data_IF_871290118002
#
_entry.id   IF_871290118002
#
_cell.length_a   1.000
_cell.length_b   1.000
_cell.length_c   1.000
_cell.angle_alpha   90.00
_cell.angle_beta   90.00
_cell.angle_gamma   90.00
#
_symmetry.space_group_name_H-M   'P 1'
#
loop_
_entity.id
_entity.type
_entity.pdbx_description
1 polymer ?
2 non-polymer ?
3 non-polymer ?
4 water ?
#
# COMPACT_ATOMS: atom_id res chain seq x y z
N UNK A 19 14.78 -20.10 -8.18
CA UNK A 19 14.15 -21.23 -8.93
C UNK A 19 14.89 -21.63 -10.20
N UNK A 20 14.37 -21.23 -11.35
CA UNK A 20 14.93 -21.58 -12.66
C UNK A 20 14.75 -20.46 -13.68
N UNK A 21 13.50 -20.10 -13.99
CA UNK A 21 13.21 -19.01 -14.95
C UNK A 21 13.63 -17.65 -14.39
N UNK A 22 13.63 -16.63 -15.25
CA UNK A 22 14.17 -15.30 -14.90
C UNK A 22 13.48 -14.67 -13.67
N UNK A 23 12.15 -14.72 -13.64
CA UNK A 23 11.36 -14.15 -12.53
C UNK A 23 11.67 -14.89 -11.23
N UNK A 24 11.58 -16.21 -11.29
CA UNK A 24 11.92 -17.09 -10.17
C UNK A 24 13.31 -16.82 -9.60
N UNK A 25 14.29 -16.64 -10.49
CA UNK A 25 15.67 -16.37 -10.08
C UNK A 25 15.78 -15.07 -9.32
N UNK A 26 15.17 -14.02 -9.85
CA UNK A 26 15.17 -12.71 -9.21
C UNK A 26 14.35 -12.69 -7.92
N UNK A 27 13.21 -13.38 -7.91
CA UNK A 27 12.38 -13.51 -6.70
C UNK A 27 13.21 -14.08 -5.55
N UNK A 28 13.89 -15.20 -5.80
CA UNK A 28 14.73 -15.85 -4.80
C UNK A 28 15.92 -14.98 -4.41
N UNK A 29 16.57 -14.37 -5.40
CA UNK A 29 17.68 -13.45 -5.11
C UNK A 29 17.27 -12.41 -4.07
N UNK A 30 16.15 -11.72 -4.32
CA UNK A 30 15.74 -10.63 -3.44
C UNK A 30 15.19 -11.12 -2.11
N UNK A 31 14.49 -12.26 -2.10
CA UNK A 31 14.06 -12.88 -0.85
C UNK A 31 15.23 -13.10 0.11
N UNK A 32 16.37 -13.55 -0.42
CA UNK A 32 17.55 -13.89 0.38
C UNK A 32 18.64 -12.79 0.50
N UNK A 33 18.41 -11.62 -0.12
CA UNK A 33 19.44 -10.58 -0.20
C UNK A 33 19.80 -10.00 1.16
N UNK A 34 20.99 -9.44 1.27
CA UNK A 34 21.45 -8.81 2.50
C UNK A 34 21.17 -7.31 2.39
N UNK A 35 20.24 -6.77 3.21
CA UNK A 35 19.99 -5.33 3.14
C UNK A 35 21.22 -4.51 3.56
N UNK A 36 21.41 -3.36 2.92
CA UNK A 36 22.59 -2.52 3.16
C UNK A 36 23.75 -2.76 2.21
N UNK A 37 23.86 -3.97 1.66
CA UNK A 37 24.98 -4.34 0.78
C UNK A 37 24.71 -3.93 -0.68
N UNK A 38 25.66 -4.25 -1.55
CA UNK A 38 25.51 -4.10 -3.01
C UNK A 38 24.46 -5.01 -3.67
N UNK A 39 23.91 -5.99 -2.93
CA UNK A 39 22.79 -6.82 -3.42
C UNK A 39 21.63 -6.03 -4.02
N UNK A 40 21.32 -4.88 -3.42
CA UNK A 40 20.17 -4.06 -3.83
C UNK A 40 20.52 -2.87 -4.76
N UNK A 41 21.72 -2.86 -5.33
CA UNK A 41 22.16 -1.76 -6.22
C UNK A 41 21.30 -1.60 -7.49
N UNK A 42 20.71 -2.69 -7.97
CA UNK A 42 19.84 -2.67 -9.14
C UNK A 42 18.38 -2.32 -8.88
N UNK A 43 17.99 -2.16 -7.61
CA UNK A 43 16.58 -1.91 -7.27
C UNK A 43 16.30 -0.42 -7.43
N UNK A 44 15.25 -0.09 -8.13
CA UNK A 44 14.89 1.31 -8.36
C UNK A 44 14.35 1.91 -7.07
N UNK A 45 14.89 3.07 -6.69
CA UNK A 45 14.36 3.89 -5.63
C UNK A 45 13.81 5.16 -6.26
N UNK A 46 12.48 5.23 -6.37
CA UNK A 46 11.80 6.39 -6.92
C UNK A 46 11.98 7.67 -6.09
N UNK A 47 12.23 7.53 -4.77
CA UNK A 47 12.48 8.69 -3.90
C UNK A 47 13.77 9.39 -4.30
N UNK A 48 14.81 8.62 -4.58
CA UNK A 48 16.05 9.15 -5.16
C UNK A 48 15.87 9.35 -6.67
N UNK A 49 15.14 10.42 -7.03
CA UNK A 49 14.76 10.72 -8.42
C UNK A 49 13.93 9.60 -9.08
N UNK A 54 22.17 5.67 -11.54
CA UNK A 54 23.34 4.84 -11.83
C UNK A 54 23.16 3.40 -11.38
N UNK A 55 22.01 2.83 -11.73
CA UNK A 55 21.67 1.43 -11.39
C UNK A 55 21.73 0.48 -12.59
N UNK A 56 22.04 1.00 -13.79
CA UNK A 56 22.09 0.19 -15.00
C UNK A 56 20.71 0.06 -15.66
N UNK A 57 20.30 -1.19 -16.01
CA UNK A 57 19.01 -1.42 -16.67
C UNK A 57 17.80 -0.79 -15.99
N UNK A 58 17.66 -1.00 -14.69
CA UNK A 58 16.49 -0.53 -13.94
C UNK A 58 16.26 0.97 -14.03
N UNK A 59 17.25 1.73 -13.58
CA UNK A 59 17.10 3.18 -13.39
C UNK A 59 16.94 3.99 -14.69
N UNK A 60 17.44 3.47 -15.81
CA UNK A 60 17.28 4.13 -17.13
C UNK A 60 15.83 4.09 -17.65
N UNK A 61 15.04 3.14 -17.17
CA UNK A 61 13.62 3.01 -17.54
C UNK A 61 12.72 4.07 -16.89
N UNK A 62 13.22 4.79 -15.87
CA UNK A 62 12.40 5.72 -15.10
C UNK A 62 12.08 6.99 -15.89
N UNK A 63 10.79 7.28 -16.06
CA UNK A 63 10.33 8.47 -16.77
C UNK A 63 9.31 9.19 -15.90
N UNK A 64 9.13 10.49 -16.15
CA UNK A 64 8.11 11.26 -15.44
C UNK A 64 6.74 10.83 -15.95
N UNK A 65 5.78 10.79 -15.05
CA UNK A 65 4.40 10.48 -15.39
C UNK A 65 3.59 11.73 -15.03
N UNK A 66 2.96 12.34 -16.02
CA UNK A 66 2.34 13.65 -15.83
C UNK A 66 0.99 13.52 -15.12
N UNK A 67 0.85 14.22 -14.00
CA UNK A 67 -0.39 14.23 -13.21
C UNK A 67 -1.33 15.34 -13.70
N UNK A 68 -2.62 15.13 -13.48
CA UNK A 68 -3.65 16.13 -13.74
C UNK A 68 -3.79 16.99 -12.49
N UNK A 69 -2.88 17.95 -12.37
CA UNK A 69 -2.79 18.78 -11.16
C UNK A 69 -4.09 19.48 -10.83
N UNK A 70 -4.79 19.99 -11.86
CA UNK A 70 -6.05 20.73 -11.66
C UNK A 70 -7.26 19.86 -11.28
N UNK A 71 -7.14 18.53 -11.45
CA UNK A 71 -8.22 17.63 -11.05
C UNK A 71 -8.38 17.46 -9.54
N UNK A 72 -7.41 17.93 -8.75
CA UNK A 72 -7.51 17.88 -7.29
C UNK A 72 -7.22 19.25 -6.69
N UNK A 73 -8.27 19.87 -6.16
CA UNK A 73 -8.15 21.18 -5.51
C UNK A 73 -7.25 21.08 -4.27
N UNK A 74 -6.61 22.20 -3.93
CA UNK A 74 -5.75 22.24 -2.74
C UNK A 74 -6.55 21.91 -1.49
N UNK A 75 -7.81 22.34 -1.44
CA UNK A 75 -8.70 21.99 -0.34
C UNK A 75 -8.91 20.47 -0.24
N UNK A 76 -9.15 19.81 -1.38
CA UNK A 76 -9.35 18.36 -1.43
C UNK A 76 -8.09 17.57 -1.05
N UNK A 77 -6.93 18.01 -1.53
CA UNK A 77 -5.65 17.39 -1.14
C UNK A 77 -5.43 17.51 0.37
N UNK A 78 -5.66 18.70 0.91
CA UNK A 78 -5.51 18.96 2.33
C UNK A 78 -6.53 18.16 3.16
N UNK A 79 -7.76 18.03 2.67
CA UNK A 79 -8.79 17.24 3.37
C UNK A 79 -8.46 15.75 3.47
N UNK A 80 -7.81 15.23 2.42
CA UNK A 80 -7.37 13.84 2.39
C UNK A 80 -6.10 13.60 3.22
N UNK A 81 -5.42 14.67 3.61
CA UNK A 81 -4.13 14.59 4.30
C UNK A 81 -2.97 14.42 3.34
N UNK A 82 -3.10 15.00 2.15
CA UNK A 82 -2.11 14.88 1.10
C UNK A 82 -1.48 16.24 0.82
N UNK A 83 -0.22 16.21 0.41
CA UNK A 83 0.44 17.38 -0.20
C UNK A 83 -0.38 17.88 -1.39
N UNK A 84 -0.31 19.18 -1.73
CA UNK A 84 -0.93 19.63 -2.98
C UNK A 84 -0.38 18.85 -4.17
N UNK A 85 -1.24 18.49 -5.12
CA UNK A 85 -0.83 17.63 -6.25
C UNK A 85 0.30 18.24 -7.09
N UNK A 86 0.38 19.58 -7.14
CA UNK A 86 1.50 20.28 -7.79
C UNK A 86 2.87 19.95 -7.19
N UNK A 87 2.90 19.52 -5.92
CA UNK A 87 4.14 19.07 -5.27
C UNK A 87 4.42 17.56 -5.38
N UNK A 88 3.51 16.76 -5.95
CA UNK A 88 3.74 15.32 -6.07
C UNK A 88 4.73 15.06 -7.19
N UNK A 89 5.49 13.98 -7.06
CA UNK A 89 6.28 13.46 -8.17
C UNK A 89 5.69 12.09 -8.51
N UNK A 90 5.40 11.87 -9.78
CA UNK A 90 4.85 10.61 -10.25
C UNK A 90 5.75 10.11 -11.37
N UNK A 91 5.98 8.80 -11.37
CA UNK A 91 6.89 8.17 -12.32
C UNK A 91 6.21 7.02 -13.03
N UNK A 92 6.69 6.74 -14.23
CA UNK A 92 6.38 5.54 -14.97
C UNK A 92 7.68 4.81 -15.26
N UNK A 93 7.54 3.69 -15.97
CA UNK A 93 8.66 2.88 -16.38
C UNK A 93 8.48 2.51 -17.85
N UNK A 94 9.50 2.77 -18.65
CA UNK A 94 9.49 2.39 -20.07
C UNK A 94 9.24 0.88 -20.20
N UNK A 95 8.24 0.51 -20.99
CA UNK A 95 7.86 -0.90 -21.18
C UNK A 95 6.69 -1.39 -20.32
N UNK A 96 6.20 -0.54 -19.41
CA UNK A 96 5.11 -0.91 -18.49
C UNK A 96 3.99 0.12 -18.55
N UNK A 97 3.21 0.11 -19.64
CA UNK A 97 2.18 1.14 -19.80
C UNK A 97 1.03 0.95 -18.84
N UNK A 98 0.55 2.06 -18.27
CA UNK A 98 -0.51 2.04 -17.26
C UNK A 98 -0.01 1.93 -15.83
N UNK A 99 1.32 1.85 -15.64
CA UNK A 99 1.92 1.77 -14.31
C UNK A 99 2.34 3.17 -13.85
N UNK A 100 1.90 3.57 -12.66
CA UNK A 100 2.28 4.86 -12.07
C UNK A 100 2.78 4.61 -10.65
N UNK A 101 3.91 5.22 -10.30
CA UNK A 101 4.50 5.17 -8.93
C UNK A 101 4.59 6.57 -8.42
N UNK A 102 4.01 6.79 -7.21
CA UNK A 102 4.01 8.08 -6.53
C UNK A 102 4.95 7.57 -5.51
N UNK A 103 5.84 8.41 -5.02
CA UNK A 103 6.48 8.37 -3.71
C UNK A 103 5.49 8.86 -2.68
N UNK A 104 5.87 8.79 -1.40
CA UNK A 104 5.02 9.22 -0.30
C UNK A 104 4.70 10.67 -0.69
N UNK A 105 3.38 10.93 -0.81
CA UNK A 105 2.74 12.24 -0.97
C UNK A 105 2.05 12.76 0.31
N UNK A 106 1.95 11.92 1.31
CA UNK A 106 1.24 12.20 2.53
C UNK A 106 1.85 13.35 3.36
N UNK A 107 1.02 14.25 3.86
CA UNK A 107 1.49 15.27 4.79
C UNK A 107 2.14 14.61 6.01
N UNK A 108 3.21 15.24 6.57
CA UNK A 108 3.84 14.70 7.77
C UNK A 108 2.84 14.38 8.88
N UNK A 109 2.97 13.17 9.43
CA UNK A 109 2.07 12.68 10.46
C UNK A 109 0.89 11.88 9.98
N UNK A 110 0.41 12.14 8.77
CA UNK A 110 -0.89 11.61 8.33
C UNK A 110 -0.90 10.12 8.01
N UNK A 111 0.27 9.55 7.74
CA UNK A 111 0.36 8.10 7.57
C UNK A 111 -0.13 7.35 8.81
N UNK A 112 0.13 7.92 9.98
CA UNK A 112 -0.37 7.32 11.22
C UNK A 112 -1.89 7.19 11.26
N UNK A 113 -2.63 8.13 10.67
CA UNK A 113 -4.09 8.01 10.65
C UNK A 113 -4.49 6.74 9.92
N UNK A 114 -3.91 6.52 8.73
CA UNK A 114 -4.29 5.39 7.88
C UNK A 114 -3.92 4.07 8.50
N UNK A 115 -2.72 4.01 9.09
CA UNK A 115 -2.26 2.84 9.84
C UNK A 115 -3.23 2.56 11.00
N UNK A 116 -3.59 3.60 11.77
CA UNK A 116 -4.55 3.43 12.86
C UNK A 116 -5.89 2.89 12.36
N UNK A 117 -6.41 3.49 11.29
CA UNK A 117 -7.70 3.03 10.74
C UNK A 117 -7.65 1.58 10.30
N UNK A 118 -6.54 1.18 9.65
CA UNK A 118 -6.33 -0.22 9.23
C UNK A 118 -6.23 -1.22 10.39
N UNK A 119 -5.59 -0.84 11.48
CA UNK A 119 -5.46 -1.73 12.63
C UNK A 119 -6.70 -1.70 13.52
N UNK A 120 -7.20 -0.51 13.82
CA UNK A 120 -8.24 -0.32 14.85
C UNK A 120 -9.68 -0.46 14.35
N UNK A 121 -10.02 0.29 13.30
CA UNK A 121 -11.41 0.46 12.84
C UNK A 121 -11.81 -0.48 11.69
N UNK A 122 -11.02 -0.50 10.61
CA UNK A 122 -11.39 -1.29 9.42
C UNK A 122 -11.43 -2.80 9.67
N UNK A 123 -10.64 -3.28 10.62
CA UNK A 123 -10.59 -4.70 10.95
C UNK A 123 -11.82 -5.23 11.71
N UNK A 124 -12.66 -4.32 12.22
CA UNK A 124 -13.84 -4.70 13.02
C UNK A 124 -14.91 -5.47 12.22
N UNK A 125 -15.75 -6.19 12.95
CA UNK A 125 -16.62 -7.24 12.37
C UNK A 125 -17.79 -6.78 11.49
N UNK A 126 -18.12 -5.47 11.47
CA UNK A 126 -18.94 -5.01 10.32
C UNK A 126 -18.32 -5.31 8.94
N UNK A 127 -16.98 -5.37 8.89
CA UNK A 127 -16.22 -5.90 7.75
C UNK A 127 -15.84 -7.37 7.97
N UNK A 128 -15.31 -8.00 6.92
CA UNK A 128 -14.79 -9.38 7.00
C UNK A 128 -13.27 -9.33 7.21
N UNK A 129 -12.77 -10.24 8.04
CA UNK A 129 -11.33 -10.47 8.17
C UNK A 129 -11.04 -11.96 8.36
N UNK A 130 -9.78 -12.34 8.21
CA UNK A 130 -9.36 -13.75 8.30
C UNK A 130 -9.61 -14.42 9.66
N UNK A 131 -9.79 -13.61 10.70
CA UNK A 131 -10.12 -14.12 12.03
C UNK A 131 -11.59 -14.57 12.13
N UNK A 132 -12.48 -13.90 11.40
CA UNK A 132 -13.92 -14.21 11.43
C UNK A 132 -14.23 -15.61 10.90
N UNK A 140 -7.72 -8.36 26.72
CA UNK A 140 -9.12 -8.24 26.32
C UNK A 140 -9.51 -9.32 25.30
N UNK A 141 -10.76 -9.31 24.84
CA UNK A 141 -11.20 -10.06 23.63
C UNK A 141 -11.53 -9.14 22.45
N UNK A 142 -11.91 -7.90 22.72
CA UNK A 142 -11.92 -6.86 21.69
C UNK A 142 -10.48 -6.65 21.22
N UNK A 143 -10.27 -6.62 19.90
CA UNK A 143 -8.92 -6.64 19.32
C UNK A 143 -8.08 -5.44 19.79
N UNK A 144 -8.63 -4.25 19.70
CA UNK A 144 -7.89 -3.05 20.09
C UNK A 144 -7.64 -2.97 21.60
N UNK A 145 -8.66 -3.27 22.40
CA UNK A 145 -8.50 -3.30 23.85
C UNK A 145 -7.46 -4.33 24.28
N UNK A 146 -7.47 -5.50 23.63
CA UNK A 146 -6.49 -6.56 23.92
C UNK A 146 -5.05 -6.08 23.67
N UNK A 147 -4.78 -5.57 22.47
CA UNK A 147 -3.45 -5.10 22.10
C UNK A 147 -2.98 -3.93 22.98
N UNK A 148 -3.94 -3.11 23.43
CA UNK A 148 -3.67 -2.08 24.45
C UNK A 148 -3.07 -2.70 25.71
N UNK A 149 -3.68 -3.78 26.18
CA UNK A 149 -3.23 -4.51 27.38
C UNK A 149 -1.99 -5.39 27.17
N UNK A 150 -1.88 -6.01 26.00
CA UNK A 150 -0.70 -6.85 25.66
C UNK A 150 0.59 -6.05 25.59
N UNK A 151 0.48 -4.78 25.21
CA UNK A 151 1.61 -3.85 25.21
C UNK A 151 2.07 -3.58 26.66
N UNK A 152 1.11 -3.37 27.56
CA UNK A 152 1.40 -3.14 28.99
C UNK A 152 1.92 -4.39 29.71
N UNK A 153 1.37 -5.55 29.38
CA UNK A 153 1.83 -6.83 29.94
C UNK A 153 3.19 -7.19 29.34
N UNK A 154 4.24 -7.10 30.16
CA UNK A 154 5.64 -7.20 29.71
C UNK A 154 5.94 -8.44 28.86
N UNK A 155 6.33 -8.20 27.60
CA UNK A 155 6.70 -9.25 26.64
C UNK A 155 5.56 -10.22 26.36
N UNK A 162 -0.08 -15.03 21.50
CA UNK A 162 -0.36 -14.55 20.15
C UNK A 162 -1.66 -13.72 20.13
N UNK A 163 -1.50 -12.39 20.02
CA UNK A 163 -2.65 -11.47 20.04
C UNK A 163 -3.47 -11.55 18.75
N UNK A 164 -4.72 -11.09 18.84
CA UNK A 164 -5.61 -11.02 17.68
C UNK A 164 -5.04 -10.08 16.59
N UNK A 165 -4.44 -8.97 17.02
CA UNK A 165 -3.75 -8.05 16.10
C UNK A 165 -2.58 -8.72 15.38
N UNK A 166 -1.80 -9.53 16.10
CA UNK A 166 -0.70 -10.30 15.50
C UNK A 166 -1.16 -11.39 14.52
N UNK A 167 -2.37 -11.91 14.73
CA UNK A 167 -2.96 -12.94 13.87
C UNK A 167 -3.64 -12.37 12.60
N UNK A 168 -3.94 -11.07 12.61
CA UNK A 168 -4.64 -10.42 11.49
C UNK A 168 -3.79 -10.44 10.22
N UNK A 169 -4.36 -10.97 9.14
CA UNK A 169 -3.66 -11.19 7.86
C UNK A 169 -4.32 -10.39 6.72
N UNK A 170 -5.66 -10.44 6.63
CA UNK A 170 -6.40 -9.62 5.65
C UNK A 170 -7.74 -9.11 6.19
N UNK A 171 -8.20 -8.01 5.57
CA UNK A 171 -9.51 -7.42 5.83
C UNK A 171 -10.05 -6.97 4.49
N UNK A 172 -11.33 -7.27 4.22
CA UNK A 172 -12.03 -6.69 3.06
C UNK A 172 -13.02 -5.63 3.52
N UNK A 173 -13.15 -4.59 2.69
CA UNK A 173 -14.05 -3.46 2.91
C UNK A 173 -14.84 -3.22 1.63
N UNK A 174 -15.91 -2.44 1.71
CA UNK A 174 -16.78 -2.21 0.57
C UNK A 174 -17.47 -3.48 0.13
N UNK A 175 -17.57 -3.69 -1.18
CA UNK A 175 -18.05 -4.97 -1.71
C UNK A 175 -17.03 -6.03 -1.36
N UNK A 176 -17.45 -6.98 -0.52
CA UNK A 176 -16.53 -7.99 -0.01
C UNK A 176 -16.23 -9.04 -1.07
N UNK A 177 -14.93 -9.32 -1.24
CA UNK A 177 -14.48 -10.37 -2.13
C UNK A 177 -14.77 -11.71 -1.46
N UNK A 178 -15.34 -12.64 -2.22
CA UNK A 178 -15.50 -14.03 -1.76
C UNK A 178 -14.32 -14.82 -2.30
N UNK A 179 -13.57 -15.45 -1.40
CA UNK A 179 -12.35 -16.17 -1.77
C UNK A 179 -12.62 -17.53 -2.43
N UNK A 180 -13.78 -18.12 -2.14
CA UNK A 180 -14.24 -19.35 -2.80
C UNK A 180 -14.96 -19.03 -4.11
N UNK A 181 -15.89 -18.06 -4.05
CA UNK A 181 -16.65 -17.61 -5.22
C UNK A 181 -15.79 -16.91 -6.28
N UNK A 182 -14.70 -16.27 -5.83
CA UNK A 182 -13.76 -15.52 -6.68
C UNK A 182 -14.40 -14.32 -7.40
N UNK A 183 -15.38 -13.69 -6.75
CA UNK A 183 -16.07 -12.52 -7.33
C UNK A 183 -16.84 -11.75 -6.25
N UNK A 184 -17.35 -10.58 -6.64
CA UNK A 184 -18.10 -9.68 -5.76
C UNK A 184 -19.61 -9.83 -5.95
N UNK A 185 -20.38 -9.35 -4.97
CA UNK A 185 -21.84 -9.45 -4.98
C UNK A 185 -22.50 -8.31 -4.21
N UNK A 186 -23.63 -7.83 -4.72
CA UNK A 186 -24.40 -6.74 -4.08
C UNK A 186 -25.03 -7.13 -2.73
N UNK A 187 -25.17 -8.43 -2.48
CA UNK A 187 -25.66 -8.92 -1.18
C UNK A 187 -24.60 -8.76 -0.09
N UNK A 188 -23.37 -9.19 -0.40
CA UNK A 188 -22.26 -9.14 0.54
C UNK A 188 -21.47 -7.84 0.38
N UNK A 189 -21.81 -6.83 1.19
CA UNK A 189 -21.10 -5.55 1.18
C UNK A 189 -21.30 -4.76 2.48
N UNK A 190 -20.37 -3.84 2.74
CA UNK A 190 -20.47 -2.86 3.81
C UNK A 190 -20.19 -1.50 3.18
N UNK A 191 -20.84 -0.41 3.66
CA UNK A 191 -20.48 0.90 3.13
C UNK A 191 -18.95 1.14 3.15
N UNK A 192 -18.40 1.57 2.03
CA UNK A 192 -16.95 1.75 1.90
C UNK A 192 -16.52 2.89 2.82
N UNK A 193 -15.46 2.69 3.65
CA UNK A 193 -15.02 3.74 4.57
C UNK A 193 -14.86 5.07 3.86
N UNK A 194 -15.60 6.08 4.30
CA UNK A 194 -15.67 7.35 3.59
C UNK A 194 -14.33 8.11 3.55
N UNK A 195 -13.50 7.93 4.59
CA UNK A 195 -12.17 8.57 4.58
C UNK A 195 -11.25 7.92 3.53
N UNK A 196 -11.19 6.59 3.53
CA UNK A 196 -10.36 5.81 2.58
C UNK A 196 -10.85 5.97 1.14
N UNK A 197 -12.16 6.00 0.95
CA UNK A 197 -12.74 6.24 -0.35
C UNK A 197 -12.35 7.59 -0.93
N UNK A 198 -12.46 8.63 -0.13
CA UNK A 198 -12.10 9.99 -0.55
C UNK A 198 -10.59 10.11 -0.86
N UNK A 199 -9.75 9.52 -0.03
CA UNK A 199 -8.29 9.46 -0.30
C UNK A 199 -7.99 8.81 -1.66
N UNK A 200 -8.55 7.63 -1.89
CA UNK A 200 -8.38 6.87 -3.13
C UNK A 200 -8.81 7.63 -4.37
N UNK A 201 -9.98 8.26 -4.28
CA UNK A 201 -10.54 9.05 -5.36
C UNK A 201 -9.74 10.31 -5.68
N UNK A 202 -9.11 10.93 -4.67
CA UNK A 202 -8.19 12.04 -4.94
C UNK A 202 -6.97 11.55 -5.71
N UNK A 203 -6.41 10.42 -5.29
CA UNK A 203 -5.23 9.87 -5.97
C UNK A 203 -5.59 9.48 -7.40
N UNK A 204 -6.68 8.72 -7.56
CA UNK A 204 -7.18 8.34 -8.88
C UNK A 204 -7.38 9.56 -9.78
N UNK A 205 -8.00 10.61 -9.26
CA UNK A 205 -8.24 11.83 -10.04
C UNK A 205 -6.95 12.50 -10.53
N UNK A 206 -5.95 12.62 -9.66
CA UNK A 206 -4.63 13.13 -10.04
C UNK A 206 -3.97 12.32 -11.16
N UNK A 207 -4.23 11.01 -11.19
CA UNK A 207 -3.73 10.12 -12.24
C UNK A 207 -4.56 10.09 -13.53
N UNK A 208 -5.58 10.95 -13.67
CA UNK A 208 -6.43 10.98 -14.89
C UNK A 208 -7.66 10.08 -14.86
N UNK A 209 -8.06 9.63 -13.68
CA UNK A 209 -9.24 8.77 -13.51
C UNK A 209 -10.24 9.47 -12.60
N UNK A 210 -10.69 10.63 -13.06
CA UNK A 210 -11.50 11.53 -12.25
C UNK A 210 -12.90 11.00 -11.93
N UNK A 211 -13.38 10.02 -12.71
CA UNK A 211 -14.66 9.35 -12.43
C UNK A 211 -14.54 8.09 -11.55
N UNK A 212 -13.38 7.85 -10.95
CA UNK A 212 -13.13 6.64 -10.19
C UNK A 212 -14.00 6.59 -8.92
N UNK A 213 -14.56 5.40 -8.65
CA UNK A 213 -15.39 5.15 -7.49
C UNK A 213 -14.73 4.07 -6.66
N UNK A 214 -14.36 4.40 -5.43
CA UNK A 214 -13.81 3.42 -4.49
C UNK A 214 -14.95 2.54 -3.95
N UNK A 215 -14.98 1.29 -4.38
CA UNK A 215 -16.08 0.37 -4.06
C UNK A 215 -15.66 -0.91 -3.35
N UNK A 216 -14.45 -1.41 -3.60
CA UNK A 216 -13.95 -2.63 -2.97
C UNK A 216 -12.48 -2.49 -2.57
N UNK A 217 -12.18 -2.89 -1.35
CA UNK A 217 -10.83 -2.83 -0.81
C UNK A 217 -10.39 -4.12 -0.14
N UNK A 218 -9.09 -4.40 -0.26
CA UNK A 218 -8.40 -5.45 0.49
C UNK A 218 -7.25 -4.78 1.24
N UNK A 219 -7.22 -4.99 2.55
CA UNK A 219 -6.14 -4.55 3.42
C UNK A 219 -5.34 -5.79 3.79
N UNK A 220 -4.02 -5.74 3.58
CA UNK A 220 -3.13 -6.88 3.88
C UNK A 220 -2.11 -6.47 4.96
N UNK A 221 -1.83 -7.41 5.87
CA UNK A 221 -0.96 -7.16 7.01
C UNK A 221 0.21 -8.14 6.94
N UNK A 222 1.42 -7.61 6.77
CA UNK A 222 2.62 -8.42 6.52
C UNK A 222 3.65 -8.35 7.65
N UNK A 223 4.38 -9.44 7.81
CA UNK A 223 5.48 -9.55 8.77
C UNK A 223 6.80 -9.44 7.98
N UNK A 224 7.91 -9.39 8.70
CA UNK A 224 9.24 -9.32 8.06
C UNK A 224 9.55 -10.54 7.20
N UNK A 225 9.00 -11.70 7.57
CA UNK A 225 9.20 -12.94 6.81
C UNK A 225 8.20 -13.13 5.67
N UNK A 226 7.22 -12.22 5.54
CA UNK A 226 6.16 -12.37 4.54
C UNK A 226 6.72 -12.22 3.11
N UNK A 227 6.24 -13.09 2.23
CA UNK A 227 6.54 -13.07 0.83
C UNK A 227 5.22 -13.17 0.09
N UNK A 228 5.14 -12.54 -1.08
CA UNK A 228 3.97 -12.62 -1.95
C UNK A 228 4.44 -13.17 -3.29
N UNK A 229 4.01 -14.39 -3.60
CA UNK A 229 4.48 -15.12 -4.80
C UNK A 229 4.11 -14.47 -6.11
N UNK A 230 4.75 -14.96 -7.18
CA UNK A 230 4.53 -14.44 -8.53
C UNK A 230 3.10 -14.78 -8.95
N UNK A 231 2.38 -13.76 -9.42
CA UNK A 231 1.00 -13.96 -9.86
C UNK A 231 0.52 -12.86 -10.80
N UNK A 232 -0.58 -13.17 -11.49
CA UNK A 232 -1.37 -12.19 -12.22
C UNK A 232 -2.64 -11.97 -11.39
N UNK A 233 -3.01 -10.71 -11.16
CA UNK A 233 -4.27 -10.39 -10.48
C UNK A 233 -5.40 -10.83 -11.43
N UNK A 234 -6.38 -11.57 -10.90
CA UNK A 234 -7.31 -12.36 -11.75
C UNK A 234 -8.13 -11.50 -12.72
N UNK A 235 -8.32 -12.02 -13.94
CA UNK A 235 -8.83 -11.24 -15.07
C UNK A 235 -10.34 -11.01 -15.06
N UNK A 236 -10.75 -9.76 -14.90
CA UNK A 236 -12.12 -9.32 -15.13
C UNK A 236 -12.17 -8.53 -16.43
N UNK A 237 -13.23 -8.73 -17.22
CA UNK A 237 -13.34 -8.22 -18.61
C UNK A 237 -12.76 -6.82 -18.85
N UNK A 238 -13.24 -5.85 -18.07
CA UNK A 238 -12.77 -4.47 -18.13
C UNK A 238 -11.53 -4.28 -17.23
N UNK A 239 -10.41 -3.87 -17.83
CA UNK A 239 -9.17 -3.51 -17.09
C UNK A 239 -8.84 -1.99 -17.13
N UNK A 240 -9.79 -1.17 -17.57
CA UNK A 240 -9.54 0.26 -17.78
C UNK A 240 -9.46 1.06 -16.47
N UNK A 241 -10.19 0.62 -15.44
CA UNK A 241 -10.16 1.29 -14.14
C UNK A 241 -8.83 0.96 -13.42
N UNK A 242 -8.30 1.93 -12.67
CA UNK A 242 -7.07 1.66 -11.95
C UNK A 242 -7.31 0.85 -10.67
N UNK A 243 -6.33 0.00 -10.32
CA UNK A 243 -6.17 -0.50 -8.96
C UNK A 243 -5.14 0.40 -8.26
N UNK A 244 -5.47 0.82 -7.04
CA UNK A 244 -4.61 1.72 -6.27
C UNK A 244 -4.04 0.92 -5.12
N UNK A 245 -2.73 0.97 -4.93
CA UNK A 245 -2.08 0.20 -3.87
C UNK A 245 -1.22 1.14 -2.99
N UNK A 246 -1.56 1.18 -1.71
CA UNK A 246 -0.91 2.01 -0.70
C UNK A 246 -0.10 1.11 0.25
N UNK A 247 1.12 1.52 0.59
CA UNK A 247 1.96 0.79 1.54
C UNK A 247 2.36 1.68 2.71
N UNK A 248 2.38 1.09 3.91
CA UNK A 248 2.79 1.78 5.14
C UNK A 248 3.68 0.85 5.96
N UNK A 249 4.67 1.43 6.63
CA UNK A 249 5.53 0.69 7.55
C UNK A 249 6.87 0.36 6.90
N UNK A 250 7.32 -0.88 7.07
CA UNK A 250 8.62 -1.29 6.54
C UNK A 250 8.61 -1.35 5.02
N UNK A 251 9.78 -1.17 4.44
CA UNK A 251 9.95 -1.15 3.00
C UNK A 251 9.85 -2.55 2.46
N UNK A 252 9.47 -2.65 1.19
CA UNK A 252 9.39 -3.91 0.47
C UNK A 252 10.08 -3.78 -0.88
N UNK A 253 10.49 -4.92 -1.44
CA UNK A 253 10.95 -4.97 -2.83
C UNK A 253 9.81 -5.55 -3.67
N UNK A 254 9.39 -4.80 -4.68
CA UNK A 254 8.30 -5.17 -5.58
C UNK A 254 8.93 -5.52 -6.93
N UNK A 255 8.49 -6.64 -7.52
CA UNK A 255 8.93 -7.07 -8.85
C UNK A 255 7.77 -6.96 -9.85
N UNK A 256 7.96 -6.19 -10.92
CA UNK A 256 6.96 -6.03 -11.95
C UNK A 256 7.51 -6.63 -13.23
N UNK A 257 6.81 -7.62 -13.76
CA UNK A 257 7.26 -8.36 -14.94
C UNK A 257 6.44 -8.12 -16.19
N UNK A 258 6.31 -9.18 -16.99
CA UNK A 258 5.65 -9.12 -18.28
C UNK A 258 4.33 -9.86 -18.29
N UNK A 259 3.80 -10.02 -19.50
CA UNK A 259 2.55 -10.78 -19.72
C UNK A 259 2.73 -12.27 -19.41
N UNK A 260 3.92 -12.79 -19.66
CA UNK A 260 4.27 -14.18 -19.36
C UNK A 260 5.19 -14.26 -18.14
N UNK A 261 5.17 -15.42 -17.49
CA UNK A 261 5.99 -15.67 -16.30
C UNK A 261 7.50 -15.63 -16.54
N UNK A 262 7.94 -15.87 -17.78
CA UNK A 262 9.37 -16.03 -18.07
C UNK A 262 10.17 -14.73 -18.16
N UNK A 263 9.51 -13.62 -18.49
CA UNK A 263 10.21 -12.34 -18.72
C UNK A 263 10.79 -11.80 -17.39
N UNK A 264 12.01 -11.29 -17.45
CA UNK A 264 12.71 -10.80 -16.27
C UNK A 264 12.03 -9.53 -15.73
N UNK A 265 11.65 -9.52 -14.43
CA UNK A 265 10.98 -8.35 -13.87
C UNK A 265 11.92 -7.19 -13.58
N UNK A 266 11.37 -5.99 -13.45
CA UNK A 266 12.10 -4.84 -12.90
C UNK A 266 11.82 -4.78 -11.40
N UNK A 267 12.85 -4.50 -10.62
CA UNK A 267 12.76 -4.42 -9.16
C UNK A 267 12.74 -2.97 -8.72
N UNK A 268 11.91 -2.68 -7.71
CA UNK A 268 11.78 -1.34 -7.17
C UNK A 268 11.37 -1.40 -5.69
N UNK A 269 11.76 -0.39 -4.93
CA UNK A 269 11.34 -0.28 -3.53
C UNK A 269 9.93 0.27 -3.42
N UNK A 270 9.19 -0.24 -2.44
CA UNK A 270 7.94 0.37 -1.97
C UNK A 270 8.19 0.81 -0.54
N UNK A 271 8.41 2.12 -0.35
CA UNK A 271 8.62 2.71 0.98
C UNK A 271 7.29 3.19 1.60
N UNK A 272 7.31 3.49 2.90
CA UNK A 272 6.09 3.90 3.62
C UNK A 272 5.48 5.16 3.03
N UNK A 273 4.19 5.11 2.70
CA UNK A 273 3.48 6.23 2.10
C UNK A 273 3.43 6.18 0.58
N UNK A 274 4.26 5.35 -0.05
CA UNK A 274 4.27 5.24 -1.51
C UNK A 274 2.96 4.66 -2.02
N UNK A 275 2.56 5.12 -3.21
CA UNK A 275 1.35 4.65 -3.86
C UNK A 275 1.69 4.13 -5.25
N UNK A 276 1.15 2.95 -5.56
CA UNK A 276 1.23 2.38 -6.89
C UNK A 276 -0.15 2.29 -7.52
N UNK A 277 -0.24 2.76 -8.76
CA UNK A 277 -1.48 2.73 -9.51
C UNK A 277 -1.24 1.87 -10.78
N UNK A 278 -2.08 0.86 -10.99
CA UNK A 278 -1.99 -0.01 -12.15
C UNK A 278 -3.31 0.00 -12.90
N UNK A 279 -3.26 0.45 -14.14
CA UNK A 279 -4.43 0.43 -15.04
C UNK A 279 -4.05 -0.17 -16.39
N UNK A 280 -5.08 -0.51 -17.15
CA UNK A 280 -4.90 -0.98 -18.52
C UNK A 280 -3.98 -2.17 -18.60
N UNK A 281 -3.03 -2.08 -19.52
CA UNK A 281 -2.00 -3.11 -19.78
C UNK A 281 -1.32 -3.62 -18.50
N UNK A 282 -0.92 -2.70 -17.61
CA UNK A 282 -0.18 -3.08 -16.41
C UNK A 282 -0.92 -4.06 -15.49
N UNK A 283 -2.26 -4.03 -15.51
CA UNK A 283 -3.06 -4.98 -14.70
C UNK A 283 -2.99 -6.45 -15.17
N UNK A 284 -2.48 -6.69 -16.38
CA UNK A 284 -2.26 -8.06 -16.87
C UNK A 284 -0.86 -8.60 -16.56
N UNK A 285 0.02 -7.79 -15.96
CA UNK A 285 1.42 -8.16 -15.77
C UNK A 285 1.66 -9.03 -14.55
N UNK A 286 2.65 -9.91 -14.69
CA UNK A 286 3.13 -10.71 -13.58
C UNK A 286 3.85 -9.82 -12.59
N UNK A 287 3.63 -10.05 -11.31
CA UNK A 287 4.30 -9.28 -10.27
C UNK A 287 4.37 -10.06 -8.97
N UNK A 288 5.22 -9.56 -8.06
CA UNK A 288 5.50 -10.22 -6.79
C UNK A 288 6.12 -9.25 -5.78
N UNK A 289 6.10 -9.65 -4.51
CA UNK A 289 6.81 -8.96 -3.43
C UNK A 289 7.69 -9.99 -2.71
N UNK A 290 8.94 -10.20 -3.21
CA UNK A 290 9.80 -11.22 -2.57
C UNK A 290 10.32 -10.91 -1.17
N UNK A 291 10.26 -9.66 -0.73
CA UNK A 291 10.94 -9.26 0.50
C UNK A 291 10.32 -8.03 1.15
N UNK A 292 9.98 -8.17 2.44
CA UNK A 292 9.84 -7.03 3.33
C UNK A 292 11.20 -6.85 4.00
N UNK A 293 11.78 -5.67 3.86
CA UNK A 293 13.12 -5.40 4.40
C UNK A 293 13.01 -4.90 5.83
N UNK A 294 13.85 -5.45 6.74
CA UNK A 294 13.79 -4.96 8.12
C UNK A 294 14.32 -3.54 8.23
N UNK A 295 13.93 -2.84 9.30
CA UNK A 295 14.57 -1.59 9.66
C UNK A 295 16.07 -1.91 9.80
N UNK A 296 16.96 -1.07 9.23
CA UNK A 296 18.41 -1.33 9.29
C UNK A 296 18.97 -1.67 10.69
N UNK A 297 18.35 -1.13 11.75
CA UNK A 297 18.76 -1.41 13.13
C UNK A 297 18.05 -2.64 13.75
N UNK A 298 17.42 -3.47 12.92
CA UNK A 298 16.72 -4.68 13.38
C UNK A 298 15.24 -4.42 13.49
N UNK A 299 14.87 -3.57 14.45
CA UNK A 299 13.49 -3.14 14.65
C UNK A 299 13.47 -1.63 14.88
N UNK A 300 12.59 -0.95 14.15
CA UNK A 300 12.54 0.53 14.12
C UNK A 300 11.59 1.01 13.04
N UNK A 301 11.40 2.32 12.96
CA UNK A 301 10.43 2.91 12.04
C UNK A 301 11.15 3.71 10.97
N UNK A 302 10.56 3.81 9.76
CA UNK A 302 11.17 4.65 8.72
C UNK A 302 11.09 6.11 9.11
N UNK A 303 12.00 6.89 8.54
CA UNK A 303 12.19 8.30 8.92
C UNK A 303 10.95 9.17 8.72
N UNK A 304 10.19 8.90 7.67
CA UNK A 304 8.98 9.68 7.38
C UNK A 304 7.87 9.51 8.43
N UNK A 305 7.91 8.42 9.21
CA UNK A 305 6.97 8.21 10.32
C UNK A 305 7.36 8.84 11.66
N UNK A 306 8.48 9.55 11.70
CA UNK A 306 8.93 10.26 12.90
C UNK A 306 8.11 11.52 13.19
N UNK A 307 7.54 12.13 12.15
CA UNK A 307 6.72 13.33 12.34
C UNK A 307 5.38 12.96 12.99
N UNK A 308 4.90 13.79 13.93
CA UNK A 308 3.61 13.53 14.57
C UNK A 308 2.45 13.98 13.67
N UNK A 309 1.28 13.37 13.89
CA UNK A 309 0.02 13.88 13.36
C UNK A 309 -0.24 15.22 14.09
N UNK A 310 -0.54 16.30 13.34
CA UNK A 310 -0.67 17.61 14.00
C UNK A 310 -1.66 17.65 15.17
N UNK A 311 -1.37 18.51 16.15
CA UNK A 311 -2.21 18.67 17.33
C UNK A 311 -3.61 19.15 16.97
N UNK A 312 -3.66 20.26 16.23
CA UNK A 312 -4.93 20.84 15.77
C UNK A 312 -5.13 20.54 14.29
N UNK A 313 -6.04 19.60 14.01
CA UNK A 313 -6.44 19.28 12.63
C UNK A 313 -7.57 20.21 12.17
N UNK A 314 -7.78 20.33 10.84
CA UNK A 314 -8.92 21.11 10.34
C UNK A 314 -10.28 20.48 10.67
N UNK A 315 -11.30 21.32 10.80
CA UNK A 315 -12.67 20.87 11.04
C UNK A 315 -13.23 20.07 9.86
N UNK A 316 -12.89 20.51 8.64
CA UNK A 316 -13.34 19.86 7.39
C UNK A 316 -12.55 18.60 6.97
N UNK A 317 -11.56 18.18 7.76
CA UNK A 317 -10.71 17.04 7.41
C UNK A 317 -11.45 15.70 7.46
N UNK A 318 -11.07 14.78 6.57
CA UNK A 318 -11.49 13.39 6.66
C UNK A 318 -10.73 12.64 7.77
N UNK A 319 -9.60 13.22 8.21
CA UNK A 319 -8.72 12.64 9.24
C UNK A 319 -9.14 13.14 10.63
N UNK A 320 -8.83 12.34 11.64
CA UNK A 320 -9.09 12.67 13.05
C UNK A 320 -7.82 12.49 13.88
N UNK A 321 -7.78 13.06 15.10
CA UNK A 321 -6.59 12.86 15.95
C UNK A 321 -6.33 11.39 16.32
N UNK A 322 -5.06 11.09 16.61
CA UNK A 322 -4.64 9.77 17.04
C UNK A 322 -4.25 9.89 18.50
N UNK A 323 -4.85 9.05 19.36
CA UNK A 323 -4.55 9.09 20.79
C UNK A 323 -3.20 8.45 21.06
N UNK A 324 -2.53 8.93 22.11
CA UNK A 324 -1.24 8.39 22.52
C UNK A 324 -1.27 6.86 22.69
N UNK A 325 -2.30 6.37 23.38
CA UNK A 325 -2.49 4.93 23.60
C UNK A 325 -2.62 4.15 22.28
N UNK A 326 -3.42 4.69 21.36
CA UNK A 326 -3.58 4.11 20.02
C UNK A 326 -2.28 4.13 19.22
N UNK A 327 -1.61 5.28 19.25
CA UNK A 327 -0.33 5.47 18.59
C UNK A 327 0.69 4.44 19.06
N UNK A 328 0.81 4.27 20.37
CA UNK A 328 1.75 3.30 20.95
C UNK A 328 1.53 1.88 20.42
N UNK A 329 0.27 1.47 20.23
CA UNK A 329 -0.01 0.16 19.63
C UNK A 329 0.44 0.14 18.17
N UNK A 330 0.16 1.22 17.43
CA UNK A 330 0.52 1.32 16.01
C UNK A 330 2.02 1.26 15.81
N UNK A 331 2.76 2.06 16.59
CA UNK A 331 4.22 2.11 16.51
C UNK A 331 4.88 0.77 16.79
N UNK A 332 4.48 0.14 17.89
CA UNK A 332 4.99 -1.19 18.26
C UNK A 332 4.75 -2.23 17.16
N UNK A 333 3.56 -2.18 16.56
CA UNK A 333 3.21 -3.06 15.45
C UNK A 333 4.07 -2.80 14.18
N UNK A 334 4.13 -1.54 13.76
CA UNK A 334 4.80 -1.18 12.49
C UNK A 334 6.30 -1.45 12.48
N UNK A 335 6.93 -1.47 13.66
CA UNK A 335 8.36 -1.80 13.77
C UNK A 335 8.77 -3.10 13.11
N UNK A 336 7.85 -4.07 13.01
CA UNK A 336 8.15 -5.34 12.34
C UNK A 336 7.10 -5.73 11.30
N UNK A 337 6.43 -4.72 10.72
CA UNK A 337 5.35 -4.98 9.78
C UNK A 337 5.25 -3.99 8.60
N UNK A 338 4.50 -4.41 7.59
CA UNK A 338 4.10 -3.59 6.48
C UNK A 338 2.58 -3.78 6.26
N UNK A 339 1.84 -2.67 6.14
CA UNK A 339 0.41 -2.70 5.83
C UNK A 339 0.19 -2.23 4.39
N UNK A 340 -0.62 -2.97 3.63
CA UNK A 340 -0.98 -2.61 2.27
C UNK A 340 -2.50 -2.41 2.20
N UNK A 341 -2.94 -1.34 1.52
CA UNK A 341 -4.36 -1.13 1.17
C UNK A 341 -4.48 -1.14 -0.35
N UNK A 342 -5.39 -1.97 -0.89
CA UNK A 342 -5.63 -2.06 -2.33
C UNK A 342 -7.08 -1.74 -2.61
N UNK A 343 -7.30 -0.72 -3.44
CA UNK A 343 -8.64 -0.19 -3.67
C UNK A 343 -8.98 -0.29 -5.16
N UNK A 344 -10.23 -0.67 -5.43
CA UNK A 344 -10.68 -0.82 -6.81
C UNK A 344 -12.16 -0.46 -6.98
N UNK A 345 -12.53 -0.30 -8.24
CA UNK A 345 -13.92 -0.14 -8.65
C UNK A 345 -14.34 -1.48 -9.28
N UNK A 346 -15.47 -2.01 -8.83
CA UNK A 346 -15.93 -3.35 -9.25
C UNK A 346 -17.17 -3.30 -10.14
N UNK A 347 -18.09 -2.37 -9.88
CA UNK A 347 -19.25 -2.13 -10.74
C UNK A 347 -18.96 -1.05 -11.78
X LIG B 1 -1.13 -8.49 -6.99
X LIG C 1 -7.31 -12.03 -5.67
X LIG C 1 -6.78 -12.66 -6.95
X LIG C 1 -6.53 -12.41 -4.54
#
# INVERSE_FOLDING_TARGET
MGKMAAAVGSVATLATEPGEDAFRKLFRFYRQSRPGTADLEGVIDFSAAHAARGKGPGAQKVIKSQLNVSSVSEQNAYRAGLQPVSKWQAYGLKGYPGFIFIPNPFLPGYQWHWVKQCLKLYSQKPNVCNLDKHMSKEETQDLWEQSKEFLRYKEATKRRPRSLLEKLRWVTVGYHYNWDSKKYSADHYTPFPSDLGFLSEQVAAACGFEDFRAEAGILNYYRLDSTLGIHVDRSELDHSKPLLSFSFGQSAIFLLGGLQRDEAPTAMFMHSGDIMIMSGFSRLLNHAVPRVLPNPEGEGLPHCLEAPLPAVLPRDSMVEPCSMEDWQVCASYLKTARVNMTVRQVLATDQNFPLEPIEDEKRDISTEGFCHLDDQNSEVKRARINPDS
MN MN
EOH C1 C2 O
#
